data_IF_574181914546
#
_entry.id   IF_574181914546
#
_cell.length_a   1.000
_cell.length_b   1.000
_cell.length_c   1.000
_cell.angle_alpha   90.00
_cell.angle_beta   90.00
_cell.angle_gamma   90.00
#
_symmetry.space_group_name_H-M   'P 1'
#
loop_
_entity.id
_entity.type
_entity.pdbx_description
1 polymer ?
#
# COMPACT_ATOMS: atom_id res chain seq x y z
N UNK A 1 -24.34 -5.78 0.65
CA UNK A 1 -23.44 -5.27 1.53
C UNK A 1 -23.33 -3.74 0.97
N UNK A 2 -23.47 -3.26 2.09
CA UNK A 2 -23.66 -1.53 1.66
C UNK A 2 -22.09 -1.18 2.49
N UNK A 3 -21.50 -0.41 1.28
CA UNK A 3 -20.20 0.22 2.37
C UNK A 3 -19.97 1.66 1.73
N UNK A 4 -19.35 2.14 2.97
CA UNK A 4 -18.92 3.80 2.59
C UNK A 4 -17.57 4.11 2.59
N UNK A 5 -17.49 5.13 1.84
CA UNK A 5 -16.33 5.75 1.44
C UNK A 5 -15.91 6.60 2.99
N UNK A 6 -14.88 6.27 3.75
CA UNK A 6 -14.33 6.98 4.60
C UNK A 6 -13.43 8.01 4.15
N UNK A 7 -12.64 7.59 3.30
CA UNK A 7 -11.98 8.70 2.46
C UNK A 7 -12.10 8.43 0.70
N UNK A 8 -11.79 9.39 -0.28
CA UNK A 8 -12.60 9.44 -1.28
C UNK A 8 -11.90 7.73 -2.12
N UNK A 9 -12.80 7.82 -2.79
CA UNK A 9 -12.73 6.43 -3.53
C UNK A 9 -11.76 6.42 -5.18
N UNK A 10 -11.41 5.71 -5.66
CA UNK A 10 -10.83 5.75 -6.94
C UNK A 10 -11.01 4.23 -7.64
N UNK A 11 -11.81 4.14 -8.70
CA UNK A 11 -11.87 2.94 -8.94
C UNK A 11 -11.54 3.25 -10.87
N UNK A 12 -10.60 3.12 -10.93
CA UNK A 12 -9.92 3.30 -12.78
C UNK A 12 -11.08 2.51 -13.81
N UNK A 13 -11.94 3.07 -14.42
CA UNK A 13 -12.57 3.20 -15.82
C UNK A 13 -11.87 2.41 -16.59
N UNK A 14 -12.77 2.87 -17.93
CA UNK A 14 -11.94 2.29 -19.19
C UNK A 14 -11.29 3.55 -19.80
N UNK A 15 -11.07 4.87 -19.31
CA UNK A 15 -10.56 6.01 -19.94
C UNK A 15 -9.87 5.97 -18.76
N UNK A 16 -8.32 6.05 -19.07
CA UNK A 16 -7.20 6.33 -18.04
C UNK A 16 -7.48 7.60 -17.65
N UNK A 17 -7.14 7.71 -16.11
CA UNK A 17 -7.57 9.10 -15.41
C UNK A 17 -8.55 9.47 -15.06
N UNK A 18 -9.88 8.63 -15.03
CA UNK A 18 -11.19 8.90 -14.86
C UNK A 18 -11.54 8.42 -13.73
N UNK A 19 -12.57 8.40 -12.72
CA UNK A 19 -13.43 7.73 -12.01
C UNK A 19 -15.32 8.25 -11.95
N UNK A 20 -15.81 7.66 -13.83
CA UNK A 20 -17.11 7.91 -13.52
C UNK A 20 -18.34 7.62 -12.82
N UNK A 21 -17.81 6.20 -12.23
CA UNK A 21 -18.27 5.41 -11.93
C UNK A 21 -17.79 4.82 -10.47
N UNK A 22 -18.41 3.60 -9.80
CA UNK A 22 -17.58 2.36 -9.16
C UNK A 22 -17.54 1.23 -10.11
N UNK A 23 -16.41 1.11 -10.89
CA UNK A 23 -16.11 0.15 -11.28
C UNK A 23 -15.67 -1.25 -10.17
N UNK A 24 -16.05 -2.50 -10.57
CA UNK A 24 -15.88 -3.94 -10.19
C UNK A 24 -14.31 -3.95 -10.33
N UNK A 25 -14.03 -3.71 -11.55
CA UNK A 25 -12.46 -4.33 -11.86
C UNK A 25 -11.32 -3.33 -10.92
N UNK A 26 -12.14 -2.59 -10.47
CA UNK A 26 -10.87 -1.61 -9.30
C UNK A 26 -10.76 -2.14 -8.14
N UNK A 27 -12.51 -2.42 -7.94
CA UNK A 27 -12.33 -3.29 -6.56
C UNK A 27 -11.75 -4.78 -6.55
N UNK A 28 -12.04 -5.75 -7.83
CA UNK A 28 -11.61 -6.89 -7.69
C UNK A 28 -9.73 -6.33 -7.47
N UNK A 29 -9.32 -5.68 -8.12
CA UNK A 29 -7.90 -5.18 -8.16
C UNK A 29 -7.12 -5.39 -6.69
N UNK A 30 -7.96 -4.60 -6.02
CA UNK A 30 -7.58 -4.62 -4.48
C UNK A 30 -7.63 -6.35 -3.97
N UNK A 31 -8.85 -6.44 -4.08
CA UNK A 31 -9.18 -8.35 -3.48
C UNK A 31 -8.05 -8.99 -4.22
N UNK A 32 -7.55 -9.21 -5.03
CA UNK A 32 -7.23 -9.32 -5.62
C UNK A 32 -5.76 -9.43 -4.97
N UNK A 33 -5.13 -8.77 -4.56
CA UNK A 33 -4.00 -8.27 -4.19
C UNK A 33 -3.94 -8.38 -2.54
N UNK A 34 -4.85 -8.00 -1.90
CA UNK A 34 -4.72 -8.79 -0.49
C UNK A 34 -5.25 -10.05 -0.50
N UNK A 35 -5.51 -10.75 -1.30
CA UNK A 35 -5.82 -12.59 -1.27
C UNK A 35 -4.63 -12.79 -1.39
N UNK A 36 -3.89 -12.62 -2.18
CA UNK A 36 -2.46 -13.00 -2.46
C UNK A 36 -1.73 -12.73 -1.46
N UNK A 37 -1.57 -11.58 -1.02
CA UNK A 37 -0.95 -11.26 0.57
C UNK A 37 -1.05 -12.00 1.90
N UNK A 38 -2.17 -12.81 1.96
CA UNK A 38 -2.64 -13.45 2.73
C UNK A 38 -2.62 -14.47 2.41
N UNK A 39 -2.51 -15.72 1.02
CA UNK A 39 -1.89 -16.75 0.74
C UNK A 39 -0.45 -17.00 0.86
N UNK A 40 0.45 -15.98 0.59
CA UNK A 40 1.66 -15.96 0.20
C UNK A 40 2.01 -16.07 2.02
N UNK A 41 1.27 -15.40 2.56
CA UNK A 41 1.50 -15.25 4.65
C UNK A 41 1.20 -16.63 4.82
N UNK A 42 0.31 -17.60 4.43
CA UNK A 42 -0.02 -19.02 4.74
C UNK A 42 0.91 -19.84 4.52
N UNK A 43 1.71 -19.57 3.41
CA UNK A 43 2.99 -20.04 2.82
C UNK A 43 2.13 -20.85 1.47
N UNK A 44 1.28 -20.41 0.90
CA UNK A 44 0.24 -21.45 0.28
C UNK A 44 0.49 -20.74 -1.19
N UNK A 45 0.61 -21.38 -2.31
CA UNK A 45 1.13 -21.12 -3.80
C UNK A 45 0.25 -20.11 -4.39
N UNK A 46 0.86 -18.96 -4.66
CA UNK A 46 0.79 -17.13 -5.52
C UNK A 46 1.86 -17.31 -6.36
N UNK A 47 1.11 -17.15 -7.65
CA UNK A 47 2.12 -16.64 -8.82
C UNK A 47 2.84 -15.33 -8.61
N UNK A 48 4.26 -15.37 -8.86
CA UNK A 48 5.04 -13.95 -9.18
C UNK A 48 3.81 -13.15 -10.35
N UNK A 49 3.68 -11.95 -9.91
CA UNK A 49 3.26 -10.81 -10.71
C UNK A 49 4.33 -10.23 -11.47
N UNK A 50 5.21 -11.02 -11.95
CA UNK A 50 6.70 -10.26 -12.55
C UNK A 50 7.12 -11.56 -13.05
N UNK A 51 6.80 -12.50 -13.13
CA UNK A 51 7.02 -13.96 -13.95
C UNK A 51 5.56 -13.89 -14.71
N UNK A 52 5.84 -15.65 -15.49
CA UNK A 52 5.09 -15.94 -16.64
C UNK A 52 3.80 -15.95 -15.99
N UNK A 53 2.57 -15.76 -16.32
CA UNK A 53 1.34 -15.59 -16.45
C UNK A 53 0.54 -16.89 -16.51
N UNK A 54 -0.24 -17.00 -15.26
CA UNK A 54 -0.10 -17.96 -14.83
C UNK A 54 -2.08 -18.57 -15.59
N UNK A 55 -1.93 -19.98 -16.33
CA UNK A 55 -2.74 -20.36 -16.56
C UNK A 55 -3.05 -22.19 -16.16
N UNK A 56 -4.73 -21.99 -17.05
CA UNK A 56 -5.00 -23.43 -16.39
C UNK A 56 -4.08 -24.41 -16.97
N UNK A 57 -3.86 -24.49 -18.14
CA UNK A 57 -2.88 -25.85 -19.07
C UNK A 57 -1.73 -25.67 -18.07
N UNK A 58 -1.06 -24.80 -17.41
CA UNK A 58 0.30 -24.73 -16.66
C UNK A 58 -0.07 -24.97 -14.80
N UNK A 59 -1.47 -25.01 -14.88
CA UNK A 59 -2.04 -24.94 -13.00
C UNK A 59 -2.03 -23.93 -12.54
N UNK A 60 -2.66 -24.31 -11.80
CA UNK A 60 -3.49 -22.84 -10.93
C UNK A 60 -2.92 -22.23 -9.57
N UNK A 61 -2.79 -21.19 -9.58
CA UNK A 61 -2.03 -20.67 -7.87
C UNK A 61 -3.45 -20.93 -7.22
N UNK A 62 -3.38 -20.57 -6.09
CA UNK A 62 -4.71 -20.57 -5.05
C UNK A 62 -5.43 -19.52 -5.46
N UNK A 63 -5.17 -18.33 -5.59
CA UNK A 63 -5.68 -17.28 -5.32
C UNK A 63 -6.33 -17.47 -7.18
N UNK A 64 -5.84 -17.55 -8.22
CA UNK A 64 -6.39 -17.78 -9.32
C UNK A 64 -7.01 -19.09 -9.67
N UNK A 65 -7.37 -19.97 -8.66
CA UNK A 65 -8.65 -20.51 -8.38
C UNK A 65 -10.01 -19.69 -8.61
N UNK A 66 -9.67 -18.77 -7.61
CA UNK A 66 -11.17 -18.29 -6.87
C UNK A 66 -11.05 -16.30 -7.88
N UNK A 67 -10.02 -15.99 -8.37
CA UNK A 67 -10.14 -14.99 -9.11
C UNK A 67 -10.29 -15.30 -10.64
N UNK A 68 -10.08 -15.85 -10.80
CA UNK A 68 -9.65 -16.49 -12.64
C UNK A 68 -8.24 -16.30 -13.10
N UNK A 69 -7.95 -17.26 -14.49
CA UNK A 69 -6.78 -16.75 -14.87
C UNK A 69 -6.99 -16.98 -16.21
N UNK A 70 -5.77 -16.93 -17.27
CA UNK A 70 -5.93 -17.21 -18.34
C UNK A 70 -6.72 -18.80 -18.54
N UNK A 71 -7.96 -18.87 -19.64
CA UNK A 71 -8.69 -20.31 -19.73
C UNK A 71 -9.42 -20.74 -18.29
N UNK A 72 -9.77 -19.62 -17.46
CA UNK A 72 -10.61 -20.29 -16.36
C UNK A 72 -11.15 -18.74 -15.63
N UNK A 73 -12.66 -18.49 -15.86
CA UNK A 73 -13.52 -17.74 -15.02
C UNK A 73 -13.27 -17.74 -13.63
N UNK A 74 -13.50 -16.50 -12.92
CA UNK A 74 -13.86 -15.99 -11.58
C UNK A 74 -14.70 -17.42 -10.71
N UNK A 75 -14.51 -17.69 -9.47
CA UNK A 75 -15.48 -18.37 -8.53
C UNK A 75 -16.70 -17.98 -8.41
N UNK A 76 -16.91 -16.39 -8.61
CA UNK A 76 -17.68 -15.52 -7.87
C UNK A 76 -18.04 -14.49 -8.99
N UNK A 77 -19.33 -13.90 -9.13
CA UNK A 77 -19.66 -12.74 -9.39
C UNK A 77 -19.53 -11.55 -8.57
N UNK A 78 -18.89 -10.23 -8.57
CA UNK A 78 -18.90 -9.03 -7.83
C UNK A 78 -19.50 -8.39 -8.70
N UNK A 79 -20.68 -7.19 -8.19
CA UNK A 79 -21.57 -6.79 -8.66
C UNK A 79 -21.39 -5.22 -7.92
N UNK A 80 -21.50 -3.81 -8.50
CA UNK A 80 -22.07 -3.02 -7.36
C UNK A 80 -23.51 -2.69 -8.17
N UNK A 81 -24.61 -2.88 -6.94
CA UNK A 81 -25.95 -2.77 -7.55
C UNK A 81 -26.39 -1.26 -7.20
N UNK A 82 -25.92 -0.57 -6.75
CA UNK A 82 -26.60 0.25 -6.39
C UNK A 82 -25.11 1.31 -6.07
N UNK A 83 -24.81 2.41 -7.11
CA UNK A 83 -23.81 3.63 -6.75
C UNK A 83 -24.34 4.76 -6.25
N UNK A 84 -24.54 5.34 -5.04
CA UNK A 84 -24.74 5.98 -4.51
C UNK A 84 -23.66 7.54 -4.11
N UNK A 85 -22.42 7.23 -5.15
CA UNK A 85 -21.42 8.04 -4.55
C UNK A 85 -21.53 8.95 -5.90
N UNK A 86 -20.69 9.85 -5.55
CA UNK A 86 -20.62 11.76 -6.31
C UNK A 86 -19.49 11.92 -6.40
N UNK A 87 -18.76 12.81 -6.93
CA UNK A 87 -17.49 13.03 -7.15
C UNK A 87 -17.00 13.97 -5.93
N UNK A 88 -15.58 14.25 -5.37
CA UNK A 88 -15.43 14.46 -4.15
C UNK A 88 -14.91 16.10 -4.52
N UNK A 89 -15.66 16.98 -4.25
CA UNK A 89 -15.61 18.47 -4.40
C UNK A 89 -14.62 18.80 -3.68
N UNK A 90 -14.51 18.37 -2.61
CA UNK A 90 -13.46 18.62 -1.31
C UNK A 90 -11.63 18.06 -1.68
N UNK A 91 -11.60 17.23 -2.82
CA UNK A 91 -10.53 16.90 -3.00
C UNK A 91 -9.97 18.34 -3.94
N UNK A 92 -8.74 19.14 -3.15
CA UNK A 92 -8.33 20.10 -4.03
C UNK A 92 -7.49 19.52 -5.26
N UNK A 93 -7.79 20.37 -6.49
CA UNK A 93 -7.00 19.94 -7.67
C UNK A 93 -5.14 19.78 -7.33
N UNK A 94 -4.56 21.08 -6.26
CA UNK A 94 -3.76 21.08 -6.44
C UNK A 94 -3.23 21.32 -4.69
N UNK A 95 -2.44 20.41 -4.29
CA UNK A 95 -1.64 20.67 -2.82
C UNK A 95 -0.21 20.63 -2.89
N UNK A 96 -0.55 21.63 -2.23
CA UNK A 96 1.38 22.39 -2.23
C UNK A 96 1.76 22.30 -0.47
N UNK A 97 3.02 22.02 -0.37
CA UNK A 97 3.39 22.07 0.75
C UNK A 97 4.19 22.94 1.24
N UNK A 98 5.00 22.99 2.81
CA UNK A 98 5.97 24.22 2.43
C UNK A 98 6.95 24.02 2.05
N UNK A 99 7.56 25.15 0.85
CA UNK A 99 8.49 25.23 0.23
C UNK A 99 9.73 24.38 1.41
N UNK A 100 10.94 24.23 0.62
CA UNK A 100 12.33 23.31 1.00
C UNK A 100 13.01 24.50 0.23
N UNK A 101 14.12 24.64 0.94
CA UNK A 101 15.56 25.55 0.16
C UNK A 101 16.38 23.59 -0.11
N UNK A 102 17.21 23.61 -0.91
CA UNK A 102 18.23 22.71 -1.72
C UNK A 102 19.12 23.41 -2.26
N UNK A 103 20.17 22.36 -1.92
CA UNK A 103 21.65 23.00 -2.37
C UNK A 103 22.34 22.12 -3.40
N UNK A 104 22.90 22.64 -4.43
CA UNK A 104 23.20 21.65 -5.26
C UNK A 104 24.87 22.48 -6.30
N UNK A 105 25.28 22.23 -6.10
CA UNK A 105 26.68 22.36 -7.53
C UNK A 105 26.26 22.07 -8.47
N UNK A 106 26.22 23.31 -9.54
CA UNK A 106 26.29 22.71 -10.92
C UNK A 106 27.36 22.61 -11.56
N UNK A 107 27.47 22.26 -12.96
CA UNK A 107 28.73 21.49 -13.62
C UNK A 107 29.50 22.39 -13.80
N UNK A 108 29.84 23.67 -13.22
CA UNK A 108 31.13 24.28 -13.44
C UNK A 108 31.16 24.78 -11.13
N UNK A 109 30.92 23.51 -10.53
CA UNK A 109 30.96 23.42 -9.40
C UNK A 109 30.99 24.54 -8.58
N UNK A 110 29.84 25.62 -8.80
CA UNK A 110 29.30 26.22 -8.22
C UNK A 110 28.10 26.52 -7.98
N UNK A 111 27.95 26.94 -6.07
CA UNK A 111 26.52 26.62 -5.44
C UNK A 111 25.12 27.45 -5.96
N UNK A 112 24.26 26.58 -6.19
CA UNK A 112 22.83 26.92 -6.52
C UNK A 112 22.37 26.45 -5.38
N UNK A 113 21.39 27.81 -5.18
CA UNK A 113 20.00 27.14 -4.13
C UNK A 113 19.19 27.26 -4.87
N UNK A 114 17.81 26.42 -4.52
CA UNK A 114 16.72 26.78 -5.03
C UNK A 114 15.36 26.14 -4.30
N UNK A 115 14.79 26.37 -4.22
CA UNK A 115 13.30 26.21 -3.52
C UNK A 115 12.38 25.11 -4.57
N UNK A 116 12.05 24.57 -3.66
CA UNK A 116 11.20 24.00 -4.42
C UNK A 116 10.00 23.65 -3.32
N UNK A 117 8.59 23.27 -3.84
CA UNK A 117 7.69 22.55 -3.63
C UNK A 117 6.94 21.77 -3.71
N UNK A 118 6.68 21.07 -2.69
CA UNK A 118 6.23 19.66 -2.95
C UNK A 118 4.53 19.62 -3.36
N UNK A 119 4.36 19.22 -5.00
CA UNK A 119 3.21 19.31 -5.13
C UNK A 119 2.74 18.12 -5.69
N UNK A 120 1.45 17.80 -5.50
CA UNK A 120 0.17 16.79 -5.67
C UNK A 120 -0.59 17.52 -6.66
N UNK A 121 -0.89 16.67 -7.86
CA UNK A 121 -2.35 17.23 -8.66
C UNK A 121 -3.21 16.46 -9.02
N UNK A 122 -4.45 16.67 -8.98
CA UNK A 122 -5.68 16.01 -9.34
C UNK A 122 -6.00 16.71 -9.74
N UNK A 123 -7.70 15.77 -10.81
CA UNK A 123 -8.55 16.32 -11.84
C UNK A 123 -9.15 17.62 -11.19
N UNK A 124 -8.66 18.66 -12.40
CA UNK A 124 -9.47 19.71 -12.16
C UNK A 124 -11.35 19.63 -12.62
N UNK A 125 -11.59 18.70 -13.35
CA UNK A 125 -12.82 18.58 -13.95
C UNK A 125 -13.49 18.02 -12.51
N UNK A 126 -14.75 18.19 -12.42
CA UNK A 126 -15.15 18.01 -11.23
C UNK A 126 -16.00 16.69 -11.06
N UNK A 127 -16.60 16.22 -12.42
CA UNK A 127 -16.79 14.51 -12.73
C UNK A 127 -15.84 13.81 -12.66
N UNK A 128 -14.00 14.28 -12.69
CA UNK A 128 -13.40 13.43 -12.73
C UNK A 128 -12.52 12.95 -11.38
N UNK A 129 -13.13 13.95 -10.62
CA UNK A 129 -12.70 13.77 -8.99
C UNK A 129 -12.59 12.56 -8.44
N UNK A 130 -12.16 12.03 -7.56
CA UNK A 130 -12.62 10.58 -6.72
C UNK A 130 -13.85 10.68 -6.21
N UNK A 131 -14.84 9.61 -6.10
CA UNK A 131 -16.25 9.50 -5.49
C UNK A 131 -15.67 9.02 -4.14
N UNK A 132 -17.27 10.08 -3.25
CA UNK A 132 -17.38 9.90 -2.03
C UNK A 132 -18.67 9.75 -1.60
N UNK A 133 -19.27 9.39 -0.53
CA UNK A 133 -20.67 8.85 0.26
C UNK A 133 -20.39 6.78 -0.35
N UNK A 134 -21.70 6.09 0.09
CA UNK A 134 -21.94 5.05 -0.12
C UNK A 134 -21.99 4.11 -1.44
N UNK A 135 -21.84 3.11 -1.54
CA UNK A 135 -22.53 2.10 -2.97
C UNK A 135 -22.56 0.68 -2.10
N UNK A 136 -23.43 -0.23 -2.71
CA UNK A 136 -24.16 -1.52 -2.44
C UNK A 136 -23.18 -2.61 -3.38
N UNK A 137 -22.38 -3.67 -2.86
CA UNK A 137 -21.77 -4.36 -3.47
C UNK A 137 -22.55 -5.68 -3.31
N UNK A 138 -23.15 -6.69 -3.96
CA UNK A 138 -23.27 -8.00 -4.15
C UNK A 138 -22.40 -8.65 -4.38
N UNK A 139 -22.48 -10.26 -4.15
CA UNK A 139 -21.40 -10.79 -4.33
C UNK A 139 -22.00 -12.15 -4.48
N UNK A 140 -22.28 -13.02 -5.40
CA UNK A 140 -22.58 -14.18 -5.87
C UNK A 140 -21.52 -15.72 -6.40
N UNK A 141 -21.84 -16.51 -5.08
CA UNK A 141 -20.92 -17.34 -6.24
C UNK A 141 -21.38 -18.29 -7.24
N UNK A 142 -20.12 -18.61 -8.49
CA UNK A 142 -20.69 -18.63 -9.33
C UNK A 142 -19.69 -20.44 -9.72
N UNK A 143 -19.76 -20.85 -8.46
CA UNK A 143 -18.92 -22.55 -8.07
C UNK A 143 -19.44 -22.93 -7.22
N UNK A 144 -19.91 -24.46 -7.30
CA UNK A 144 -20.66 -24.75 -6.02
C UNK A 144 -20.12 -25.17 -5.12
N UNK A 145 -18.70 -24.85 -4.95
CA UNK A 145 -17.78 -25.78 -3.84
C UNK A 145 -16.66 -23.74 -3.27
N UNK A 146 -17.14 -22.74 -3.66
CA UNK A 146 -17.15 -21.66 -3.02
C UNK A 146 -18.25 -20.52 -2.83
N UNK A 147 -18.13 -20.53 -1.55
CA UNK A 147 -18.72 -19.67 -0.77
C UNK A 147 -18.19 -17.83 -0.70
N UNK A 148 -19.38 -17.56 -0.77
CA UNK A 148 -19.38 -15.97 -1.32
C UNK A 148 -18.71 -15.22 0.35
N UNK A 149 -18.63 -15.64 1.02
CA UNK A 149 -18.30 -15.09 2.28
C UNK A 149 -17.17 -15.00 2.40
N UNK A 150 -16.22 -15.62 1.96
CA UNK A 150 -14.71 -15.80 2.15
C UNK A 150 -14.31 -14.38 1.62
N UNK A 151 -15.33 -13.54 0.38
CA UNK A 151 -15.08 -12.49 -0.64
C UNK A 151 -15.33 -11.31 0.57
N UNK A 152 -16.63 -11.59 1.62
CA UNK A 152 -17.34 -10.68 2.12
C UNK A 152 -15.99 -10.28 3.61
N UNK A 153 -15.59 -11.51 4.41
CA UNK A 153 -14.03 -11.45 5.24
C UNK A 153 -13.57 -10.59 4.63
N UNK A 154 -12.63 -10.61 3.10
CA UNK A 154 -11.56 -10.77 2.74
C UNK A 154 -12.53 -8.36 2.77
N UNK A 155 -13.12 -8.15 2.35
CA UNK A 155 -13.78 -6.89 2.42
C UNK A 155 -13.51 -6.52 3.58
N UNK A 156 -14.17 -6.82 4.60
CA UNK A 156 -14.00 -6.73 6.03
C UNK A 156 -12.57 -6.50 6.32
N UNK A 157 -11.71 -7.26 5.97
CA UNK A 157 -10.00 -7.56 5.95
C UNK A 157 -9.53 -5.96 6.00
N UNK A 158 -9.87 -5.71 4.58
CA UNK A 158 -9.20 -4.13 4.11
C UNK A 158 -9.78 -2.92 4.68
N UNK A 159 -11.11 -3.25 4.90
CA UNK A 159 -12.48 -1.97 5.80
C UNK A 159 -11.72 -2.49 7.18
N UNK A 160 -11.14 -2.83 7.66
CA UNK A 160 -10.36 -2.52 9.18
C UNK A 160 -8.51 -2.32 9.13
N UNK A 161 -7.99 -2.82 7.98
CA UNK A 161 -6.27 -2.14 7.63
C UNK A 161 -5.91 -1.75 6.48
N UNK A 162 -6.60 -1.56 5.71
CA UNK A 162 -6.19 -0.40 4.81
C UNK A 162 -7.18 0.06 3.78
N UNK A 163 -7.34 -0.03 2.35
CA UNK A 163 -7.85 0.94 1.42
C UNK A 163 -8.39 -0.20 0.34
N UNK A 164 -9.60 -0.06 -0.33
CA UNK A 164 -10.15 -0.49 -1.89
C UNK A 164 -10.02 0.40 -2.49
N UNK A 165 -9.92 0.00 -4.16
CA UNK A 165 -9.77 0.64 -4.95
C UNK A 165 -8.05 0.76 -5.23
N UNK A 166 -7.60 1.70 -6.60
CA UNK A 166 -6.60 1.92 -6.82
C UNK A 166 -6.66 3.63 -6.15
N UNK A 167 -4.72 3.75 -6.04
CA UNK A 167 -4.40 4.96 -6.06
C UNK A 167 -4.48 5.06 -4.31
N UNK A 168 -4.15 3.87 -3.52
CA UNK A 168 -3.97 4.35 -2.01
C UNK A 168 -2.82 5.02 -1.64
N UNK A 169 -1.94 4.88 -2.90
CA UNK A 169 -0.71 5.94 -2.42
C UNK A 169 -0.87 7.51 -2.35
N UNK A 170 -2.12 8.34 -2.63
CA UNK A 170 -2.62 9.27 -2.71
C UNK A 170 -3.61 8.96 -1.39
N UNK A 171 -4.10 8.33 -0.56
CA UNK A 171 -4.81 8.52 0.44
C UNK A 171 -6.30 8.04 0.04
N UNK A 172 -6.74 7.50 -0.92
CA UNK A 172 -7.87 6.96 -1.49
C UNK A 172 -8.19 5.26 -0.52
N UNK A 173 -9.77 5.14 -0.47
CA UNK A 173 -10.18 4.01 -0.31
C UNK A 173 -10.43 3.36 0.76
N UNK A 174 -10.34 4.20 2.02
CA UNK A 174 -10.27 3.87 3.18
C UNK A 174 -11.89 3.50 3.25
N UNK A 175 -12.52 2.69 3.96
CA UNK A 175 -14.24 2.32 3.05
C UNK A 175 -14.38 1.38 5.41
N UNK A 176 -15.32 1.79 4.96
CA UNK A 176 -16.30 1.30 6.18
C UNK A 176 -17.78 0.30 5.81
N UNK A 177 -17.66 -0.97 5.67
CA UNK A 177 -18.93 -1.67 6.34
C UNK A 177 -19.97 -0.65 7.12
N UNK A 178 -20.75 -0.68 6.17
CA UNK A 178 -22.09 -0.48 7.21
C UNK A 178 -23.00 -1.48 7.69
N UNK A 179 -23.57 -1.38 8.96
CA UNK A 179 -24.45 -2.19 9.67
C UNK A 179 -23.02 -3.16 10.43
N UNK A 180 -23.45 -4.50 10.77
CA UNK A 180 -22.65 -5.42 11.92
C UNK A 180 -21.68 -5.63 11.04
N UNK A 181 -19.85 -5.89 11.75
CA UNK A 181 -18.90 -6.67 11.43
C UNK A 181 -19.36 -7.70 10.17
N UNK A 182 -18.62 -7.70 9.17
CA UNK A 182 -19.21 -8.74 8.69
C UNK A 182 -18.07 -10.03 9.56
N UNK A 183 -18.50 -11.26 9.13
CA UNK A 183 -17.75 -12.47 9.93
C UNK A 183 -16.75 -13.00 9.33
N UNK A 184 -15.58 -13.01 10.00
CA UNK A 184 -14.24 -13.45 9.14
C UNK A 184 -13.97 -14.94 9.11
N UNK A 185 -14.39 -15.43 9.61
CA UNK A 185 -14.20 -17.04 9.98
C UNK A 185 -14.29 -17.96 8.38
N UNK A 186 -15.45 -17.56 7.38
CA UNK A 186 -15.14 -18.07 6.34
C UNK A 186 -14.02 -17.81 5.24
N UNK A 187 -13.53 -16.56 5.53
CA UNK A 187 -12.24 -15.77 5.13
C UNK A 187 -10.73 -17.40 5.60
N UNK A 188 -10.99 -17.07 6.98
CA UNK A 188 -9.57 -17.59 7.75
C UNK A 188 -9.72 -19.10 7.28
N UNK A 189 -11.38 -19.64 7.72
CA UNK A 189 -10.95 -21.28 7.11
C UNK A 189 -10.57 -21.67 6.08
N UNK A 190 -10.94 -20.93 4.87
CA UNK A 190 -10.55 -21.11 3.73
C UNK A 190 -9.02 -20.64 3.28
N UNK A 191 -8.17 -19.87 3.92
CA UNK A 191 -7.13 -19.05 4.19
C UNK A 191 -6.11 -20.70 4.75
N UNK A 192 -6.70 -21.41 6.11
CA UNK A 192 -6.12 -22.46 6.23
C UNK A 192 -5.80 -23.40 5.13
N UNK A 193 -6.76 -23.33 4.80
CA UNK A 193 -6.29 -24.91 3.60
C UNK A 193 -5.58 -24.70 2.04
N UNK A 194 -5.40 -23.45 2.02
CA UNK A 194 -4.31 -23.09 1.35
C UNK A 194 -3.18 -22.82 2.14
N UNK A 195 -2.94 -22.88 3.42
CA UNK A 195 -1.29 -23.32 4.21
C UNK A 195 -0.77 -24.50 3.34
N UNK A 196 0.82 -23.39 3.14
CA UNK A 196 1.69 -24.76 2.50
C UNK A 196 3.44 -23.74 2.89
N UNK A 197 4.23 -24.36 2.39
CA UNK A 197 5.23 -24.43 2.51
C UNK A 197 6.45 -23.21 1.86
N UNK A 198 5.41 -22.88 0.67
CA UNK A 198 5.97 -21.74 -0.32
C UNK A 198 6.98 -20.23 0.65
N UNK A 199 7.78 -19.83 0.09
CA UNK A 199 8.63 -18.54 0.99
C UNK A 199 8.14 -17.63 0.06
N UNK A 200 7.96 -16.38 0.71
CA UNK A 200 8.11 -15.20 -0.52
C UNK A 200 8.72 -13.76 0.39
N UNK A 201 9.68 -13.89 0.46
CA UNK A 201 10.71 -12.73 1.14
C UNK A 201 10.76 -11.07 0.27
N UNK A 202 10.41 -11.70 -0.70
CA UNK A 202 11.03 -10.38 -1.83
C UNK A 202 9.14 -9.86 -2.47
N UNK A 203 8.07 -10.50 -1.76
CA UNK A 203 6.46 -10.28 -2.71
C UNK A 203 6.08 -9.63 -1.05
N UNK A 204 5.45 -8.94 -1.16
CA UNK A 204 4.27 -8.84 -0.21
C UNK A 204 3.53 -10.47 0.43
N UNK A 205 3.72 -10.28 2.13
CA UNK A 205 3.15 -11.51 2.88
C UNK A 205 2.70 -11.00 4.17
N UNK A 206 2.26 -11.80 4.99
CA UNK A 206 1.72 -11.68 6.76
C UNK A 206 3.02 -10.99 7.22
N UNK A 207 4.34 -11.85 6.43
CA UNK A 207 5.46 -12.21 7.42
C UNK A 207 6.65 -10.87 7.13
N UNK A 208 5.94 -9.95 5.86
CA UNK A 208 6.62 -8.29 5.57
C UNK A 208 5.81 -7.36 5.65
N UNK A 209 4.51 -7.69 5.95
CA UNK A 209 3.53 -6.14 5.61
C UNK A 209 3.61 -5.81 7.48
N UNK A 210 3.62 -4.70 7.37
CA UNK A 210 2.96 -3.54 8.74
C UNK A 210 1.85 -2.67 8.06
N UNK A 211 0.86 -2.64 9.60
CA UNK A 211 -0.27 -2.09 9.38
C UNK A 211 -0.07 -1.17 10.41
N UNK A 212 -0.97 0.23 10.52
CA UNK A 212 -0.64 0.83 11.54
C UNK A 212 -2.14 2.43 11.21
N UNK A 213 -2.33 2.80 12.80
CA UNK A 213 -2.95 3.93 12.92
C UNK A 213 -2.52 4.86 13.56
N UNK A 214 -2.32 5.89 13.41
CA UNK A 214 -2.15 7.00 14.11
C UNK A 214 -3.69 8.12 13.87
N UNK A 215 -3.22 8.75 15.46
CA UNK A 215 -3.97 10.16 15.79
C UNK A 215 -2.86 11.36 15.51
N UNK A 216 -3.74 12.79 15.93
CA UNK A 216 -2.78 13.95 16.42
C UNK A 216 -2.50 13.59 17.57
N UNK A 217 -1.51 14.22 17.86
CA UNK A 217 -1.39 14.43 19.71
C UNK A 217 -2.62 15.31 20.44
N UNK A 218 -2.48 14.57 21.59
CA UNK A 218 -3.55 15.79 22.33
C UNK A 218 -3.72 17.48 21.89
N UNK A 219 -2.70 17.83 22.13
CA UNK A 219 -2.42 19.09 21.49
C UNK A 219 -2.27 20.09 19.93
N UNK A 220 -2.38 18.87 19.37
CA UNK A 220 -2.21 18.97 17.65
C UNK A 220 -3.21 19.36 17.34
N UNK A 221 -3.94 20.22 16.10
CA UNK A 221 -4.74 19.92 15.54
C UNK A 221 -5.09 19.06 15.07
N UNK A 222 -6.73 18.75 14.75
CA UNK A 222 -7.09 17.47 13.55
C UNK A 222 -6.07 17.46 12.16
N UNK A 223 -5.85 16.67 11.80
CA UNK A 223 -5.47 16.47 10.58
C UNK A 223 -6.44 16.98 9.16
N UNK A 224 -5.62 17.58 8.50
CA UNK A 224 -6.15 18.45 6.97
C UNK A 224 -5.64 17.34 6.06
N UNK A 225 -6.04 17.53 4.85
CA UNK A 225 -5.61 16.78 3.55
C UNK A 225 -4.16 16.75 3.24
N UNK A 226 -3.58 17.66 3.28
CA UNK A 226 -2.27 17.97 3.57
C UNK A 226 -1.52 17.20 4.24
N UNK A 227 -1.85 16.56 5.50
CA UNK A 227 -0.80 16.03 6.53
C UNK A 227 -0.58 14.48 6.23
N UNK A 228 -1.56 13.82 5.09
CA UNK A 228 -0.82 12.42 4.09
C UNK A 228 0.21 12.90 3.83
N UNK A 229 0.39 14.07 3.16
CA UNK A 229 1.80 14.39 1.86
C UNK A 229 2.67 14.82 2.84
N UNK A 230 2.26 15.66 3.92
CA UNK A 230 3.47 15.75 4.67
C UNK A 230 4.12 14.62 5.32
N UNK A 231 3.55 13.98 5.73
CA UNK A 231 4.07 12.71 6.29
C UNK A 231 4.58 11.75 5.06
N UNK A 232 4.09 11.95 3.98
CA UNK A 232 4.28 11.20 2.87
C UNK A 232 5.89 11.97 2.71
N UNK A 233 6.26 13.02 2.49
CA UNK A 233 6.61 13.67 2.17
C UNK A 233 8.59 13.52 3.46
N UNK A 234 8.09 13.64 4.82
CA UNK A 234 8.53 13.35 6.04
C UNK A 234 9.61 11.64 6.16
N UNK A 235 8.47 11.20 5.97
CA UNK A 235 8.81 9.61 5.60
C UNK A 235 10.03 9.30 4.44
N UNK A 236 10.04 10.70 3.50
CA UNK A 236 10.86 9.48 2.58
C UNK A 236 11.98 10.69 2.83
N UNK A 237 12.24 11.68 3.43
CA UNK A 237 13.25 12.53 4.16
C UNK A 237 14.47 10.88 5.23
N UNK A 238 13.48 10.16 5.77
CA UNK A 238 14.35 9.59 6.63
C UNK A 238 14.84 8.55 6.10
N UNK A 239 15.02 8.19 4.60
CA UNK A 239 15.85 7.09 4.22
C UNK A 239 16.47 8.42 3.03
N UNK A 240 17.05 9.15 2.93
CA UNK A 240 18.12 10.53 2.52
C UNK A 240 19.07 10.28 3.21
N UNK A 241 20.49 10.09 3.09
CA UNK A 241 21.69 10.26 3.05
C UNK A 241 21.79 11.89 3.17
N UNK A 242 22.63 12.21 3.79
CA UNK A 242 23.37 13.40 3.45
C UNK A 242 24.97 13.11 2.91
N UNK A 243 24.85 14.36 1.92
CA UNK A 243 25.54 14.27 1.21
C UNK A 243 27.01 14.86 1.15
N UNK A 244 27.94 13.74 1.55
CA UNK A 244 29.21 14.01 1.53
C UNK A 244 29.59 13.87 0.20
N UNK A 245 30.03 15.33 -0.30
CA UNK A 245 30.84 15.57 -1.67
C UNK A 245 32.10 14.99 -1.22
N UNK A 246 32.34 14.02 -2.42
CA UNK A 246 33.26 13.66 -2.85
C UNK A 246 33.43 13.57 -4.35
N UNK A 247 34.54 14.34 -4.72
CA UNK A 247 35.75 14.47 -5.70
C UNK A 247 35.43 12.88 -6.90
N UNK A 248 34.30 12.67 -7.51
CA UNK A 248 34.49 11.78 -8.25
C UNK A 248 34.99 11.94 -9.85
N UNK A 249 36.09 11.60 -10.28
CA UNK A 249 36.57 12.45 -11.48
C UNK A 249 35.28 10.95 -12.18
N UNK A 250 35.14 11.70 -13.71
CA UNK A 250 34.26 10.71 -14.82
C UNK A 250 35.13 10.24 -15.49
N UNK A 251 34.40 9.78 -16.49
CA UNK A 251 35.18 8.73 -17.23
C UNK A 251 35.81 10.01 -18.90
N UNK A 252 35.66 11.46 -18.57
CA UNK A 252 36.33 12.09 -19.24
C UNK A 252 37.36 12.67 -18.63
N UNK A 253 38.02 11.98 -17.27
CA UNK A 253 39.03 13.05 -16.47
C UNK A 253 38.72 13.98 -15.70
N UNK A 254 37.88 14.97 -15.08
CA UNK A 254 37.27 16.03 -15.08
C UNK A 254 36.69 15.54 -13.43
N UNK A 255 37.44 15.62 -12.28
CA UNK A 255 36.90 16.23 -10.61
C UNK A 255 35.70 16.92 -11.08
N UNK A 256 34.74 16.10 -10.63
CA UNK A 256 33.31 16.52 -10.43
C UNK A 256 32.36 16.22 -9.00
N UNK A 257 32.33 17.22 -8.43
CA UNK A 257 31.51 16.90 -6.85
C UNK A 257 30.22 16.00 -7.55
N UNK A 258 30.10 14.86 -6.98
CA UNK A 258 29.14 13.67 -7.54
C UNK A 258 28.31 13.78 -5.75
N UNK A 259 27.50 14.90 -5.85
CA UNK A 259 26.24 14.40 -4.73
C UNK A 259 25.91 13.05 -4.84
N UNK A 260 26.54 12.13 -4.27
CA UNK A 260 25.91 10.80 -4.61
C UNK A 260 24.56 10.05 -3.51
N UNK A 261 24.06 10.72 -3.76
CA UNK A 261 22.55 10.02 -2.16
C UNK A 261 22.98 8.41 -2.75
N UNK A 262 23.28 7.92 -1.40
CA UNK A 262 23.77 6.45 -1.20
C UNK A 262 22.13 5.40 -1.09
N UNK A 263 21.66 6.20 -0.77
CA UNK A 263 20.44 5.62 -0.19
C UNK A 263 19.08 5.43 -1.69
N UNK A 264 19.43 6.23 -2.41
CA UNK A 264 18.17 6.72 -3.45
C UNK A 264 17.24 5.63 -3.78
N UNK A 265 17.79 4.31 -4.63
CA UNK A 265 17.08 3.29 -4.35
C UNK A 265 16.35 2.67 -3.24
N UNK A 266 16.75 2.80 -2.35
CA UNK A 266 16.23 2.20 -1.04
C UNK A 266 14.81 3.22 -0.63
N UNK A 267 15.36 4.43 -1.00
CA UNK A 267 14.44 5.29 -0.93
C UNK A 267 12.99 5.23 -1.72
N UNK A 268 13.52 5.15 -3.18
CA UNK A 268 12.77 5.26 -4.34
C UNK A 268 11.54 3.96 -4.27
N UNK A 269 12.10 2.74 -3.47
CA UNK A 269 12.18 1.55 -3.61
C UNK A 269 10.34 1.34 -2.60
N UNK A 270 10.63 2.22 -1.54
CA UNK A 270 9.66 2.44 -0.40
C UNK A 270 8.87 3.54 -0.48
N UNK A 271 9.11 4.83 -1.12
CA UNK A 271 8.47 6.25 -1.38
C UNK A 271 7.93 5.88 -2.64
N UNK A 272 8.24 5.25 -3.85
CA UNK A 272 7.96 5.46 -4.69
C UNK A 272 9.12 6.17 -5.74
N UNK A 273 9.41 6.45 -7.30
CA UNK A 273 9.70 7.18 -8.18
C UNK A 273 9.06 7.39 -9.20
N UNK A 274 9.03 8.48 -9.79
CA UNK A 274 8.59 8.22 -11.20
C UNK A 274 9.82 8.74 -12.15
N UNK A 275 9.98 8.13 -13.07
CA UNK A 275 11.09 8.57 -14.18
C UNK A 275 11.08 9.70 -15.11
N UNK A 276 11.93 10.82 -15.09
CA UNK A 276 11.87 12.06 -15.87
C UNK A 276 12.05 11.71 -17.04
N UNK A 277 11.68 10.97 -17.71
CA UNK A 277 12.54 10.48 -18.92
C UNK A 277 11.44 11.02 -20.31
N UNK A 278 11.79 12.33 -20.39
CA UNK A 278 11.27 12.30 -21.51
C UNK A 278 11.97 13.04 -22.63
N UNK A 279 12.88 12.58 -22.80
CA UNK A 279 14.54 12.48 -23.63
C UNK A 279 15.53 11.62 -23.63
N UNK A 280 15.83 10.55 -23.21
CA UNK A 280 16.32 8.93 -23.56
C UNK A 280 15.84 8.66 -24.44
N UNK A 281 16.08 8.67 -26.07
CA UNK A 281 16.20 8.10 -27.11
C UNK A 281 16.89 7.32 -26.52
N UNK A 282 17.04 6.12 -26.11
CA UNK A 282 18.22 4.54 -26.75
C UNK A 282 19.49 4.86 -25.63
N UNK A 283 18.74 4.19 -24.60
CA UNK A 283 19.89 3.30 -23.85
C UNK A 283 19.55 2.32 -22.84
N UNK A 284 19.38 0.81 -23.52
CA UNK A 284 18.90 0.11 -22.81
C UNK A 284 19.47 -0.62 -21.26
N UNK A 285 19.68 0.22 -20.68
CA UNK A 285 20.90 -0.18 -19.95
C UNK A 285 20.82 0.59 -18.44
N UNK A 286 19.67 1.07 -18.38
CA UNK A 286 19.07 1.96 -16.91
C UNK A 286 17.91 2.14 -16.96
N UNK A 287 17.37 0.89 -16.28
CA UNK A 287 16.08 0.53 -15.61
C UNK A 287 15.63 1.77 -14.57
N UNK A 288 15.76 3.04 -14.76
CA UNK A 288 15.15 3.96 -13.75
C UNK A 288 13.31 3.97 -14.50
N UNK A 289 12.50 2.79 -14.25
CA UNK A 289 11.32 3.11 -14.48
C UNK A 289 10.39 3.01 -12.82
N UNK A 290 9.48 4.17 -13.87
CA UNK A 290 8.68 4.64 -12.89
C UNK A 290 8.27 3.33 -11.75
N UNK A 291 8.15 3.28 -10.53
CA UNK A 291 7.95 2.72 -9.16
C UNK A 291 6.76 3.10 -8.58
N UNK A 292 5.78 2.09 -8.02
CA UNK A 292 4.93 2.77 -6.92
C UNK A 292 5.39 2.95 -5.61
N UNK A 293 5.57 3.48 -4.80
CA UNK A 293 5.46 3.31 -3.51
C UNK A 293 4.98 1.82 -2.94
N UNK A 294 6.25 1.57 -1.68
CA UNK A 294 5.50 0.20 -1.07
C UNK A 294 5.04 0.58 0.26
N UNK A 295 5.17 1.44 0.70
CA UNK A 295 4.10 2.27 2.05
C UNK A 295 2.86 2.76 1.42
N UNK A 296 2.05 3.49 1.81
CA UNK A 296 0.65 3.87 1.74
C UNK A 296 0.39 4.43 3.25
N UNK A 297 -0.27 5.64 2.49
CA UNK A 297 -0.95 6.85 3.76
C UNK A 297 -2.04 7.18 3.50
N UNK A 298 -3.37 6.53 4.15
CA UNK A 298 -4.73 7.71 3.77
C UNK A 298 -4.77 9.04 4.30
N UNK A 299 -5.61 9.21 3.17
CA UNK A 299 -6.12 10.21 3.99
C UNK A 299 -6.77 10.50 5.36
N UNK A 300 -6.44 11.87 5.67
CA UNK A 300 -7.63 11.63 7.29
C UNK A 300 -9.27 11.46 6.95
N UNK A 301 -9.50 11.03 7.73
CA UNK A 301 -10.82 10.25 8.44
C UNK A 301 -11.62 10.07 9.64
N UNK A 302 -13.03 10.63 9.76
CA UNK A 302 -13.31 10.44 10.98
C UNK A 302 -13.65 8.97 11.60
N UNK A 303 -13.03 8.58 12.90
CA UNK A 303 -13.45 7.06 13.07
C UNK A 303 -14.08 7.42 14.86
N UNK A 304 -15.32 7.21 15.09
CA UNK A 304 -15.62 7.58 16.83
C UNK A 304 -15.17 9.09 17.36
N UNK A 305 -15.61 10.28 16.49
CA UNK A 305 -15.80 11.58 16.65
C UNK A 305 -14.16 12.10 16.48
N UNK A 306 -13.20 10.98 16.73
CA UNK A 306 -11.65 11.85 15.97
C UNK A 306 -11.37 11.26 14.93
N UNK A 307 -10.43 12.39 14.29
CA UNK A 307 -9.61 12.35 13.13
C UNK A 307 -7.98 11.43 12.76
N UNK A 308 -8.10 10.53 12.41
CA UNK A 308 -6.81 9.01 12.34
C UNK A 308 -6.71 8.69 10.70
N UNK A 309 -5.13 8.73 10.64
CA UNK A 309 -4.89 8.14 8.85
C UNK A 309 -4.62 6.88 9.74
N UNK A 310 -4.62 6.07 8.51
CA UNK A 310 -3.94 4.44 8.27
C UNK A 310 -2.60 5.14 7.87
N UNK A 311 -1.39 4.20 8.01
CA UNK A 311 -0.12 4.12 7.53
C UNK A 311 -0.02 2.72 7.62
N UNK A 312 0.29 1.85 6.15
CA UNK A 312 0.65 0.22 5.56
C UNK A 312 1.54 0.28 4.57
N UNK A 313 2.20 -0.46 4.65
CA UNK A 313 2.99 -1.35 3.32
C UNK A 313 3.74 -2.59 3.77
N UNK A 314 4.65 -2.64 2.83
CA UNK A 314 5.33 -4.10 3.18
C UNK A 314 6.92 -3.49 2.61
N UNK A 315 7.93 -4.48 3.38
CA UNK A 315 9.12 -4.06 3.42
C UNK A 315 10.12 -5.64 2.85
N UNK A 316 10.40 -5.81 1.87
CA UNK A 316 11.08 -7.37 1.63
C UNK A 316 11.90 -7.46 2.55
N UNK A 317 12.19 -9.07 3.29
CA UNK A 317 13.13 -9.57 3.97
C UNK A 317 14.74 -9.59 3.22
N UNK A 318 15.56 -9.67 4.14
CA UNK A 318 16.97 -9.58 3.38
C UNK A 318 17.41 -10.40 2.06
N UNK A 319 16.75 -11.46 2.50
CA UNK A 319 17.32 -13.02 2.29
C UNK A 319 17.08 -13.14 0.77
N UNK A 320 16.11 -12.17 0.14
CA UNK A 320 15.77 -12.18 -1.73
C UNK A 320 15.66 -10.75 -2.16
N UNK A 321 15.68 -10.04 -1.77
CA UNK A 321 16.19 -8.18 -2.06
C UNK A 321 16.67 -8.47 -3.29
N UNK A 322 16.69 -8.07 -4.73
CA UNK A 322 17.62 -7.86 -5.13
C UNK A 322 19.06 -7.13 -4.94
N UNK A 323 19.63 -7.90 -4.66
CA UNK A 323 21.22 -7.95 -4.56
C UNK A 323 21.91 -6.46 -3.76
N UNK A 324 21.23 -5.53 -4.72
CA UNK A 324 22.20 -4.07 -4.09
C UNK A 324 20.52 -3.02 -3.52
N UNK A 325 19.47 -3.42 -2.88
CA UNK A 325 18.22 -2.79 -2.52
C UNK A 325 18.94 -2.41 -0.59
N UNK A 326 19.67 -3.06 -0.30
CA UNK A 326 19.70 -3.26 1.48
C UNK A 326 21.23 -2.50 1.26
N UNK A 327 22.02 -1.30 0.96
CA UNK A 327 23.01 -0.76 1.25
C UNK A 327 23.22 0.05 2.28
N UNK A 328 24.43 0.40 2.88
CA UNK A 328 24.60 1.34 4.25
C UNK A 328 24.21 0.39 5.36
N UNK A 329 23.86 -0.59 5.62
CA UNK A 329 23.63 -1.41 6.74
C UNK A 329 21.78 -1.60 6.80
N UNK A 330 21.56 -0.64 6.06
CA UNK A 330 19.74 -0.83 5.95
C UNK A 330 19.54 -2.35 5.80
N UNK A 331 18.38 -2.74 6.31
CA UNK A 331 17.58 -3.85 5.98
C UNK A 331 16.20 -3.71 6.47
N UNK A 332 15.29 -4.63 6.49
CA UNK A 332 13.51 -4.34 6.68
C UNK A 332 13.68 -4.17 8.38
N UNK A 333 14.47 -4.73 9.08
CA UNK A 333 13.58 -4.11 10.34
C UNK A 333 14.21 -2.59 10.92
N UNK A 334 15.71 -2.35 10.59
CA UNK A 334 15.73 -0.76 10.62
C UNK A 334 14.93 -0.31 9.79
N UNK A 335 14.19 -0.41 8.86
CA UNK A 335 13.33 0.21 7.86
C UNK A 335 12.25 0.23 8.40
N UNK A 336 11.27 -0.90 9.50
CA UNK A 336 10.53 -0.91 9.68
C UNK A 336 10.34 0.06 10.98
N UNK A 337 11.98 -0.29 11.91
CA UNK A 337 12.07 0.44 13.23
C UNK A 337 12.05 2.30 12.90
N UNK A 338 12.79 3.05 12.08
CA UNK A 338 12.56 4.08 11.74
C UNK A 338 11.56 4.68 11.49
N UNK A 339 10.83 4.00 10.75
CA UNK A 339 9.06 4.41 10.79
C UNK A 339 8.20 4.03 11.86
N UNK A 340 8.43 2.86 13.05
CA UNK A 340 7.90 2.71 14.04
C UNK A 340 8.41 4.23 14.98
N UNK A 341 9.42 4.76 15.25
CA UNK A 341 9.74 5.42 15.85
C UNK A 341 9.07 6.91 15.26
N UNK A 342 9.46 6.93 14.09
CA UNK A 342 9.46 8.48 13.90
C UNK A 342 7.41 8.70 13.68
N UNK A 343 6.55 7.56 13.83
CA UNK A 343 4.86 7.56 14.19
C UNK A 343 4.73 7.64 15.44
N UNK A 344 5.26 7.33 16.62
CA UNK A 344 5.41 6.92 17.75
C UNK A 344 5.69 8.17 18.23
N UNK A 345 6.84 9.01 18.21
CA UNK A 345 7.38 10.51 18.19
C UNK A 345 6.45 11.21 17.76
N UNK A 346 5.75 12.02 16.41
CA UNK A 346 5.37 12.37 16.16
C UNK A 346 3.66 12.24 16.20
N UNK A 347 2.82 11.16 16.72
CA UNK A 347 1.87 10.96 16.43
C UNK A 347 1.11 10.13 17.99
N UNK A 348 0.11 10.27 18.12
CA UNK A 348 -0.66 8.94 18.64
C UNK A 348 -0.75 8.10 17.62
N UNK A 349 -0.06 6.82 18.37
CA UNK A 349 -0.08 5.01 17.60
C UNK A 349 -1.28 4.55 18.50
N UNK A 350 -2.14 4.41 17.59
CA UNK A 350 -3.43 3.62 18.02
C UNK A 350 -3.12 1.87 18.00
N UNK A 351 -2.92 1.47 16.56
CA UNK A 351 -2.49 0.49 16.81
C UNK A 351 -1.20 0.07 15.44
N UNK A 352 -0.74 -0.86 15.92
CA UNK A 352 0.74 -0.93 15.36
C UNK A 352 0.64 -2.81 15.09
N UNK A 353 0.28 -3.22 13.94
CA UNK A 353 0.10 -5.21 13.73
C UNK A 353 1.26 -5.18 12.73
N UNK A 354 2.61 -6.07 13.00
CA UNK A 354 3.22 -6.80 12.03
C UNK A 354 3.74 -8.31 12.61
N UNK A 355 4.15 -9.10 11.90
CA UNK A 355 4.55 -10.41 12.36
C UNK A 355 5.91 -10.17 13.03
N UNK A 356 5.81 -11.15 14.12
CA UNK A 356 7.95 -11.82 14.76
C UNK A 356 8.61 -10.59 15.52
N UNK A 357 7.94 -9.44 16.42
CA UNK A 357 8.35 -8.65 16.80
C UNK A 357 7.71 -7.89 17.90
N UNK A 358 8.68 -7.27 18.78
CA UNK A 358 7.94 -6.94 19.86
C UNK A 358 6.88 -5.70 19.81
N UNK A 359 6.81 -4.79 19.03
CA UNK A 359 6.27 -3.68 18.17
C UNK A 359 5.16 -3.61 18.06
N UNK A 360 4.27 -5.19 18.12
CA UNK A 360 2.86 -4.97 17.71
C UNK A 360 2.29 -4.59 18.85
N UNK A 361 0.97 -3.90 18.67
CA UNK A 361 0.57 -3.78 19.69
C UNK A 361 -1.00 -4.22 20.31
N UNK A 362 -1.66 -5.49 19.52
CA UNK A 362 -2.28 -5.86 19.83
C UNK A 362 -1.77 -7.51 20.03
N UNK A 363 -0.84 -7.83 19.96
CA UNK A 363 -0.12 -9.31 20.59
C UNK A 363 1.39 -9.51 19.89
N UNK A 364 2.11 -9.02 20.70
CA UNK A 364 3.75 -8.78 20.62
C UNK A 364 4.58 -10.35 20.33
N UNK A 365 5.28 -10.37 19.61
CA UNK A 365 6.26 -11.78 19.76
C UNK A 365 5.41 -12.85 18.69
N UNK A 366 4.21 -12.32 18.04
CA UNK A 366 3.73 -13.69 17.28
C UNK A 366 4.33 -14.02 15.79
N UNK A 367 4.56 -15.51 16.15
CA UNK A 367 5.70 -15.25 15.10
C UNK A 367 5.18 -16.31 13.86
N UNK A 368 4.22 -16.95 14.23
CA UNK A 368 3.11 -17.67 13.67
C UNK A 368 2.22 -16.83 12.40
N UNK A 369 2.03 -17.33 11.26
CA UNK A 369 1.38 -16.47 10.30
C UNK A 369 0.14 -17.16 10.85
N UNK A 370 -0.70 -17.94 11.32
CA UNK A 370 -1.95 -18.40 11.25
C UNK A 370 -2.38 -18.08 13.08
N UNK A 371 -2.00 -17.71 13.56
CA UNK A 371 -2.13 -16.91 15.01
C UNK A 371 -2.21 -15.46 14.82
N UNK A 372 -1.13 -14.86 14.25
CA UNK A 372 -1.25 -13.29 13.24
C UNK A 372 -2.43 -13.26 12.66
N UNK A 373 -2.59 -14.16 11.56
CA UNK A 373 -4.13 -14.28 10.73
C UNK A 373 -5.62 -14.11 11.64
N UNK A 374 -5.07 -14.95 12.70
CA UNK A 374 -6.38 -14.78 13.24
C UNK A 374 -6.82 -13.79 14.26
N UNK A 375 -5.99 -13.36 14.40
CA UNK A 375 -5.84 -11.43 15.48
C UNK A 375 -6.18 -10.68 14.18
N UNK A 376 -5.75 -10.34 13.35
CA UNK A 376 -5.77 -9.69 12.38
C UNK A 376 -7.89 -9.71 11.71
N UNK A 377 -7.70 -10.91 11.49
CA UNK A 377 -9.36 -11.20 10.97
C UNK A 377 -10.71 -10.95 12.49
N UNK A 378 -9.75 -10.63 13.81
CA UNK A 378 -10.50 -10.51 15.02
C UNK A 378 -11.22 -11.59 15.37
N UNK A 379 -11.37 -12.61 15.29
CA UNK A 379 -11.65 -13.84 15.76
C UNK A 379 -11.76 -14.12 17.31
N UNK A 380 -13.15 -14.18 17.42
CA UNK A 380 -13.33 -14.85 18.88
C UNK A 380 -12.48 -16.19 19.35
N UNK A 381 -11.46 -15.82 20.28
CA UNK A 381 -10.81 -17.24 20.69
C UNK A 381 -12.23 -18.24 21.10
N UNK A 382 -12.23 -19.23 20.46
CA UNK A 382 -13.14 -20.58 20.79
C UNK A 382 -12.90 -20.62 21.78
N UNK A 383 -13.65 -20.89 23.07
CA UNK A 383 -13.11 -21.12 24.39
C UNK A 383 -13.30 -23.00 23.88
N UNK A 384 -12.47 -23.54 24.11
CA UNK A 384 -12.68 -24.80 24.12
C UNK A 384 -13.25 -25.82 25.46
N UNK A 385 -14.16 -26.00 25.08
CA UNK A 385 -14.90 -26.69 26.45
C UNK A 385 -14.00 -27.62 26.87
N UNK A 386 -13.92 -27.70 28.00
CA UNK A 386 -13.06 -28.91 28.94
C UNK A 386 -13.33 -29.62 28.50
#
# INVERSE_FOLDING_TARGET
MNIKALTPLWTGGVESGKCDRIHETGILGSLRWWMEVLVRGMGGNVCDPTEQKCSYKNGLCEVCKIFGAEGQKRRFRLEVVQDNTKPDKNVSPKIELQPYQYQYKDQQGREKTGTRTPTWYFPQNEEDKPRSSTFTVQIQSLHPNFTPEVIGGLIQFIADWSALGARPQMGFGVIQVEGSRIDTQPLHDWLVTTAGSDTYSDLPSLQNIFLAKIQPKASTPPFKEQDTFNLKYDLRKLFRTDVEANDGKDGDGKSRPKKKDRDKDLRHFIMGAVSDDKNNKRDDKTEDKSMAAKIKISRPYNENGTTVMRVWGWIPKEDDCKKDLYKNGWNREKVVEVIYQYLTANYTLHDWCEMSLTRDTEAKNISDAKVFLHSLLKLQETSDAV
#
